data_IF_838217881395
#
_entry.id   IF_838217881395
#
_cell.length_a   1.000
_cell.length_b   1.000
_cell.length_c   1.000
_cell.angle_alpha   90.00
_cell.angle_beta   90.00
_cell.angle_gamma   90.00
#
_symmetry.space_group_name_H-M   'P 1'
#
loop_
_entity.id
_entity.type
_entity.pdbx_description
1 polymer ?
#
# COMPACT_ATOMS: atom_id res chain seq x y z
N UNK A 1 40.20 -20.90 52.63
CA UNK A 1 39.58 -20.36 51.61
C UNK A 1 39.03 -21.31 50.82
N UNK A 2 37.67 -21.31 50.72
CA UNK A 2 36.92 -22.57 49.84
C UNK A 2 36.05 -21.66 48.58
N UNK A 3 37.31 -22.19 47.46
CA UNK A 3 36.65 -20.96 46.06
C UNK A 3 34.85 -21.92 45.66
N UNK A 4 33.90 -20.64 45.79
CA UNK A 4 32.50 -21.26 45.21
C UNK A 4 32.69 -21.16 43.37
N UNK A 5 32.35 -22.12 42.82
CA UNK A 5 32.44 -22.49 41.30
C UNK A 5 30.65 -22.03 41.53
N UNK A 6 30.44 -20.88 40.71
CA UNK A 6 29.48 -20.49 40.18
C UNK A 6 29.31 -20.90 39.03
N UNK A 7 28.25 -22.24 38.64
CA UNK A 7 27.55 -22.57 37.95
C UNK A 7 26.88 -21.57 37.25
N UNK A 8 27.29 -21.02 36.14
CA UNK A 8 26.76 -19.89 35.14
C UNK A 8 25.91 -20.53 34.18
N UNK A 9 23.96 -21.09 34.74
CA UNK A 9 22.91 -21.81 33.86
C UNK A 9 22.49 -20.88 32.48
N UNK A 10 23.59 -21.08 31.50
CA UNK A 10 23.54 -20.34 30.21
C UNK A 10 21.98 -20.80 29.68
N UNK A 11 20.67 -19.91 30.11
CA UNK A 11 19.31 -20.31 29.64
C UNK A 11 19.37 -20.77 28.37
N UNK A 12 18.92 -21.90 28.05
CA UNK A 12 19.10 -22.43 26.59
C UNK A 12 17.31 -21.21 26.11
N UNK A 13 17.85 -20.22 24.87
CA UNK A 13 16.84 -19.98 24.00
C UNK A 13 16.40 -21.26 23.40
N UNK A 14 15.29 -20.99 23.94
CA UNK A 14 14.19 -22.58 23.23
C UNK A 14 14.16 -21.84 22.15
N UNK A 15 14.18 -23.46 21.36
CA UNK A 15 13.94 -23.44 19.82
C UNK A 15 12.66 -22.58 19.82
N UNK A 16 12.35 -21.89 18.57
CA UNK A 16 10.77 -20.89 18.49
C UNK A 16 9.68 -21.55 17.88
N UNK A 17 8.51 -22.02 19.02
CA UNK A 17 7.75 -22.99 19.14
C UNK A 17 6.90 -22.49 18.01
N UNK A 18 7.27 -21.44 16.50
CA UNK A 18 6.33 -21.19 15.79
C UNK A 18 6.50 -20.98 14.76
N UNK A 19 6.23 -21.08 13.22
CA UNK A 19 7.06 -20.83 11.78
C UNK A 19 6.57 -20.29 11.33
N UNK A 20 6.76 -19.04 10.95
CA UNK A 20 6.40 -18.08 9.46
C UNK A 20 7.23 -18.29 8.10
N UNK A 21 6.94 -18.63 6.86
CA UNK A 21 7.42 -18.94 5.83
C UNK A 21 6.84 -17.63 5.37
N UNK A 22 8.44 -17.14 4.39
CA UNK A 22 8.60 -16.22 3.56
C UNK A 22 8.46 -16.83 2.08
N UNK A 23 7.81 -16.58 1.53
CA UNK A 23 7.87 -16.58 0.02
C UNK A 23 8.02 -15.08 -0.87
N UNK A 24 9.79 -14.87 -1.07
CA UNK A 24 10.65 -13.84 -1.37
C UNK A 24 9.44 -12.95 -2.53
N UNK A 25 9.67 -11.63 -3.34
CA UNK A 25 9.37 -10.92 -4.02
C UNK A 25 10.13 -11.21 -5.37
N UNK A 26 11.42 -12.02 -5.09
CA UNK A 26 12.93 -11.95 -5.78
C UNK A 26 13.69 -11.07 -6.12
N UNK A 27 13.30 -10.20 -5.10
CA UNK A 27 14.61 -9.06 -5.24
C UNK A 27 15.22 -9.30 -3.98
N UNK A 28 16.18 -9.98 -3.24
CA UNK A 28 16.78 -10.70 -2.26
C UNK A 28 17.02 -9.41 -1.32
N UNK A 29 17.30 -7.73 -1.80
CA UNK A 29 17.53 -6.88 -0.94
C UNK A 29 16.27 -6.37 0.36
N UNK A 30 15.00 -6.18 -0.64
CA UNK A 30 13.64 -6.20 -0.08
C UNK A 30 12.92 -7.68 0.76
N UNK A 31 13.55 -8.19 0.05
CA UNK A 31 12.67 -9.80 0.90
C UNK A 31 13.81 -9.76 2.17
N UNK A 32 14.85 -9.51 2.45
CA UNK A 32 15.85 -9.46 3.31
C UNK A 32 15.27 -8.13 4.59
N UNK A 33 14.81 -7.12 4.11
CA UNK A 33 14.33 -6.39 4.88
C UNK A 33 13.00 -6.32 5.50
N UNK A 34 11.81 -6.97 4.54
CA UNK A 34 10.98 -7.27 5.01
C UNK A 34 10.84 -8.36 6.23
N UNK A 35 11.79 -9.47 5.92
CA UNK A 35 12.21 -10.86 6.98
C UNK A 35 12.73 -10.22 8.22
N UNK A 36 13.13 -9.32 8.58
CA UNK A 36 13.89 -8.40 9.70
C UNK A 36 12.93 -7.74 9.95
N UNK A 37 12.33 -6.74 9.37
CA UNK A 37 11.07 -6.04 10.30
C UNK A 37 10.04 -6.81 10.61
N UNK A 38 9.66 -7.71 9.85
CA UNK A 38 8.57 -8.88 10.49
C UNK A 38 9.20 -9.86 11.64
N UNK A 39 10.25 -10.09 11.51
CA UNK A 39 10.80 -10.55 13.02
C UNK A 39 10.83 -10.16 13.84
N UNK A 40 11.31 -8.53 13.95
CA UNK A 40 11.90 -7.81 15.09
C UNK A 40 9.79 -7.69 15.80
N UNK A 41 8.58 -7.36 14.58
CA UNK A 41 7.57 -7.29 15.14
C UNK A 41 6.37 -8.62 15.59
N UNK A 42 6.92 -9.72 15.20
CA UNK A 42 6.38 -11.22 15.48
C UNK A 42 6.71 -11.62 16.45
N UNK A 43 7.78 -11.16 17.09
CA UNK A 43 8.78 -11.66 18.18
C UNK A 43 9.68 -13.03 18.32
N UNK A 44 10.37 -13.30 19.31
CA UNK A 44 11.23 -14.36 19.41
C UNK A 44 11.09 -15.66 19.51
N UNK A 45 9.95 -16.08 19.75
CA UNK A 45 9.13 -17.41 19.96
C UNK A 45 8.51 -17.54 18.33
N UNK A 46 8.79 -16.85 17.47
CA UNK A 46 8.56 -17.37 16.60
C UNK A 46 9.54 -17.09 14.87
N UNK A 47 9.95 -18.17 14.56
CA UNK A 47 10.89 -17.80 13.39
C UNK A 47 9.87 -17.62 12.01
N UNK A 48 10.67 -16.89 11.44
CA UNK A 48 10.51 -16.27 10.09
C UNK A 48 11.56 -16.60 9.28
N UNK A 49 11.06 -17.77 8.06
CA UNK A 49 11.96 -18.27 7.48
C UNK A 49 11.53 -18.21 5.78
N UNK A 50 12.62 -17.93 5.44
CA UNK A 50 12.09 -17.68 3.56
C UNK A 50 12.28 -19.75 3.54
N UNK A 51 11.27 -19.39 1.84
CA UNK A 51 10.90 -20.79 1.76
C UNK A 51 10.81 -20.99 -0.11
N UNK A 52 11.38 -22.16 -0.62
CA UNK A 52 11.70 -21.84 -2.33
C UNK A 52 9.79 -22.48 -2.59
N UNK A 53 10.03 -22.30 -3.76
CA UNK A 53 9.06 -22.61 -4.65
C UNK A 53 8.22 -23.54 -4.63
N UNK A 54 9.46 -24.54 -5.05
CA UNK A 54 8.85 -26.18 -4.47
C UNK A 54 8.34 -26.67 -3.47
N UNK A 55 9.35 -25.67 -2.26
CA UNK A 55 8.78 -26.00 -0.66
C UNK A 55 7.20 -26.16 -0.57
N UNK A 56 6.49 -25.35 -1.18
CA UNK A 56 5.50 -24.42 -0.67
C UNK A 56 4.23 -25.20 -0.67
N UNK A 57 4.10 -26.14 -1.58
CA UNK A 57 3.24 -27.54 -1.53
C UNK A 57 3.09 -28.35 -0.36
N UNK A 58 4.49 -28.60 0.15
CA UNK A 58 4.76 -29.38 1.64
C UNK A 58 4.32 -28.44 2.69
N UNK A 59 3.87 -27.46 2.90
CA UNK A 59 3.86 -26.79 4.32
C UNK A 59 1.86 -27.07 4.53
N UNK A 60 1.55 -27.14 5.83
CA UNK A 60 0.40 -27.91 6.55
C UNK A 60 -0.24 -26.83 7.45
N UNK A 61 0.59 -26.64 8.36
CA UNK A 61 0.40 -25.88 9.65
C UNK A 61 1.06 -24.79 9.93
N UNK A 62 1.96 -23.92 8.77
CA UNK A 62 2.21 -22.29 8.96
C UNK A 62 1.67 -21.86 8.14
N UNK A 63 1.68 -20.26 8.63
CA UNK A 63 1.18 -19.32 7.51
C UNK A 63 2.51 -18.85 6.71
N UNK A 64 2.02 -18.91 5.34
CA UNK A 64 2.73 -18.38 4.28
C UNK A 64 2.75 -16.89 3.91
N UNK A 65 3.71 -15.87 4.43
CA UNK A 65 3.67 -14.42 3.96
C UNK A 65 4.34 -14.65 2.21
N UNK A 66 3.61 -13.99 1.95
CA UNK A 66 4.06 -13.96 -0.09
C UNK A 66 4.30 -12.31 -0.31
N UNK A 67 5.53 -12.28 -0.86
CA UNK A 67 5.72 -11.02 -1.10
C UNK A 67 5.56 -10.57 -2.52
N UNK A 68 4.70 -9.80 -2.80
CA UNK A 68 4.45 -8.99 -4.07
C UNK A 68 3.31 -9.93 -5.34
N UNK A 69 2.77 -9.76 -5.89
CA UNK A 69 1.78 -10.09 -7.03
C UNK A 69 2.32 -11.58 -7.14
N UNK A 70 3.57 -11.30 -7.57
CA UNK A 70 4.20 -13.08 -8.34
C UNK A 70 4.15 -14.25 -7.20
N UNK A 71 4.74 -13.59 -5.64
CA UNK A 71 4.79 -14.47 -5.18
C UNK A 71 3.56 -14.90 -4.31
N UNK A 72 2.85 -14.21 -4.23
CA UNK A 72 1.23 -14.35 -4.12
C UNK A 72 0.52 -15.53 -4.93
N UNK A 73 0.59 -15.20 -6.56
CA UNK A 73 -0.38 -16.36 -6.99
C UNK A 73 0.59 -17.42 -7.43
N UNK A 74 2.08 -17.87 -7.21
CA UNK A 74 2.54 -19.12 -6.87
C UNK A 74 2.48 -20.02 -6.08
N UNK A 75 2.50 -19.00 -4.72
CA UNK A 75 1.94 -19.73 -3.28
C UNK A 75 0.61 -20.21 -3.14
N UNK A 76 -0.76 -19.53 -3.89
CA UNK A 76 -1.81 -19.94 -4.06
C UNK A 76 -1.71 -21.05 -5.13
N UNK A 77 -1.13 -20.97 -6.06
CA UNK A 77 -1.15 -22.24 -7.12
C UNK A 77 -0.28 -23.31 -6.53
N UNK A 78 0.65 -23.40 -5.98
CA UNK A 78 1.39 -24.28 -5.47
C UNK A 78 0.69 -24.75 -4.12
N UNK A 79 -0.08 -24.28 -3.24
CA UNK A 79 -0.55 -24.75 -2.03
C UNK A 79 -1.90 -23.94 -1.97
N UNK A 80 -3.32 -24.97 -2.21
CA UNK A 80 -4.88 -24.82 -1.92
C UNK A 80 -5.07 -24.05 -0.63
N UNK A 81 -4.39 -25.11 0.23
CA UNK A 81 -4.97 -25.06 1.88
C UNK A 81 -4.15 -24.32 2.58
N UNK A 82 -2.61 -23.87 2.22
CA UNK A 82 -1.99 -23.23 3.21
C UNK A 82 -2.96 -21.53 3.26
N UNK A 83 -2.51 -21.22 4.30
CA UNK A 83 -3.02 -19.54 5.00
C UNK A 83 -1.63 -18.65 4.40
N UNK A 84 -2.23 -18.01 3.65
CA UNK A 84 -1.55 -17.20 2.91
C UNK A 84 -1.93 -15.53 2.90
N UNK A 85 -0.46 -14.73 3.67
CA UNK A 85 -0.92 -13.29 3.99
C UNK A 85 -0.23 -12.78 2.86
N UNK A 86 -0.88 -12.20 1.45
CA UNK A 86 0.08 -11.52 1.04
C UNK A 86 0.43 -9.95 1.44
N UNK A 87 1.93 -9.60 0.93
CA UNK A 87 2.43 -8.32 1.43
C UNK A 87 2.96 -7.64 0.24
N UNK A 88 2.83 -6.15 -0.20
CA UNK A 88 3.01 -5.48 -1.12
C UNK A 88 2.35 -6.31 -2.31
N UNK A 89 0.80 -6.10 -2.02
CA UNK A 89 -0.19 -6.46 -3.03
C UNK A 89 -1.36 -5.42 -3.38
N UNK A 90 -1.79 -5.79 -4.43
CA UNK A 90 -3.13 -4.78 -4.32
C UNK A 90 -4.26 -5.44 -3.97
N UNK A 91 -5.17 -4.31 -3.83
CA UNK A 91 -6.79 -5.28 -3.66
C UNK A 91 -7.51 -6.03 -4.42
N UNK A 92 -7.02 -5.45 -5.44
CA UNK A 92 -8.15 -6.14 -6.28
C UNK A 92 -7.13 -7.50 -7.05
N UNK A 93 -5.82 -7.68 -6.61
CA UNK A 93 -5.69 -8.88 -6.50
C UNK A 93 -5.98 -9.92 -6.03
N UNK A 94 -6.70 -9.67 -4.63
CA UNK A 94 -6.31 -10.63 -3.49
C UNK A 94 -8.01 -10.44 -3.34
N UNK A 95 -8.94 -9.65 -3.15
CA UNK A 95 -9.64 -9.18 -2.50
C UNK A 95 -11.09 -10.54 -2.88
N UNK A 96 -11.11 -10.96 -4.37
CA UNK A 96 -11.45 -12.41 -4.51
C UNK A 96 -11.26 -13.31 -4.19
N UNK A 97 -9.69 -13.94 -3.52
CA UNK A 97 -9.43 -15.25 -2.93
C UNK A 97 -9.94 -14.95 -1.69
N UNK A 98 -9.77 -13.77 -1.22
CA UNK A 98 -10.21 -13.59 0.86
C UNK A 98 -11.54 -13.40 0.91
N UNK A 99 -12.55 -13.60 -0.35
CA UNK A 99 -14.03 -13.37 0.17
C UNK A 99 -14.43 -15.13 -0.28
N UNK A 100 -13.39 -15.90 -0.86
CA UNK A 100 -13.71 -17.34 -1.32
C UNK A 100 -13.35 -18.10 -0.09
N UNK A 101 -12.15 -17.61 0.39
CA UNK A 101 -11.40 -18.33 1.28
C UNK A 101 -11.27 -17.62 2.63
N UNK A 102 -11.83 -17.26 3.29
CA UNK A 102 -12.21 -16.12 4.61
C UNK A 102 -11.18 -16.57 6.09
N UNK A 103 -10.22 -16.42 6.63
CA UNK A 103 -9.76 -16.83 7.32
C UNK A 103 -8.36 -17.64 6.70
N UNK A 104 -8.32 -17.85 5.95
CA UNK A 104 -7.37 -18.53 4.73
C UNK A 104 -6.29 -17.64 3.96
N UNK A 105 -7.27 -16.88 3.43
CA UNK A 105 -6.37 -15.60 2.54
C UNK A 105 -6.71 -14.12 2.75
N UNK A 106 -5.74 -13.59 2.85
CA UNK A 106 -5.59 -12.08 3.59
C UNK A 106 -4.08 -11.56 3.22
N UNK A 107 -4.63 -10.08 3.12
CA UNK A 107 -3.39 -9.42 2.87
C UNK A 107 -2.91 -8.01 3.48
N UNK A 108 -1.81 -7.44 3.56
CA UNK A 108 -1.35 -6.24 3.97
C UNK A 108 -1.10 -5.35 2.55
N UNK A 109 -1.84 -4.60 2.23
CA UNK A 109 -2.08 -3.55 1.04
C UNK A 109 -0.83 -2.67 0.87
N UNK A 110 -0.26 -2.69 -0.25
CA UNK A 110 1.06 -1.63 -0.56
C UNK A 110 0.63 -0.34 -0.34
N UNK A 111 -0.87 0.24 -0.92
CA UNK A 111 -0.53 1.30 -1.31
C UNK A 111 -1.34 1.83 0.04
N UNK A 112 -2.05 3.22 0.07
CA UNK A 112 -3.10 3.50 1.15
C UNK A 112 -4.41 4.20 -0.13
N UNK A 113 -5.71 3.72 0.84
CA UNK A 113 -6.94 3.75 0.12
C UNK A 113 -6.80 5.61 -0.64
N UNK A 114 -7.46 5.39 -1.68
CA UNK A 114 -8.07 6.37 -2.44
C UNK A 114 -8.23 7.61 -2.36
N UNK A 115 -9.56 7.66 -1.33
CA UNK A 115 -9.67 8.77 -0.58
C UNK A 115 -8.49 9.54 -0.06
N UNK A 116 -7.82 8.98 1.07
CA UNK A 116 -6.83 9.40 1.67
C UNK A 116 -5.75 10.15 0.78
N UNK A 117 -5.44 9.43 -0.21
CA UNK A 117 -4.25 10.36 -1.27
C UNK A 117 -5.25 11.93 -2.05
N UNK A 118 -6.88 11.61 -2.45
CA UNK A 118 -7.72 12.50 -2.84
C UNK A 118 -7.61 13.67 -1.49
N UNK A 119 -7.50 13.41 -0.53
CA UNK A 119 -7.88 14.27 0.98
C UNK A 119 -6.38 14.70 1.46
N UNK A 120 -5.31 14.71 0.53
CA UNK A 120 -3.81 14.91 0.43
C UNK A 120 -3.78 16.03 -0.48
N UNK A 121 -4.22 15.88 -1.50
CA UNK A 121 -4.35 17.54 -2.43
C UNK A 121 -5.28 17.97 -2.18
N UNK A 122 -6.56 17.87 -1.21
CA UNK A 122 -7.78 18.65 -0.98
C UNK A 122 -7.06 19.91 0.54
N UNK A 123 -6.03 19.46 1.25
CA UNK A 123 -5.33 20.08 2.12
C UNK A 123 -4.61 21.03 1.78
N UNK A 124 -3.65 19.90 0.72
CA UNK A 124 -2.56 20.84 0.16
C UNK A 124 -3.55 22.24 -1.08
N UNK A 125 -4.20 21.79 -1.44
CA UNK A 125 -5.44 22.64 -2.03
C UNK A 125 -6.24 23.05 -1.79
N UNK A 126 -6.56 23.62 -0.50
CA UNK A 126 -7.84 23.56 0.30
C UNK A 126 -9.81 24.43 -0.83
N UNK A 127 -9.37 25.13 -1.38
CA UNK A 127 -10.39 25.26 -2.48
C UNK A 127 -10.66 24.43 -3.65
N UNK A 128 -9.60 23.22 -3.93
CA UNK A 128 -9.94 22.37 -5.13
C UNK A 128 -11.80 21.55 -4.54
N UNK A 129 -12.05 21.77 -5.64
CA UNK A 129 -13.76 21.28 -5.81
C UNK A 129 -14.14 19.47 -7.03
N UNK A 130 -12.75 19.71 -7.60
CA UNK A 130 -12.91 18.54 -8.80
C UNK A 130 -11.63 18.19 -9.03
N UNK A 131 -11.98 16.78 -8.88
CA UNK A 131 -10.80 15.65 -9.00
C UNK A 131 -11.07 15.18 -10.52
N UNK A 132 -9.47 14.93 -10.92
CA UNK A 132 -9.52 14.22 -12.32
C UNK A 132 -8.73 13.06 -11.94
N UNK A 133 -9.24 11.82 -12.43
CA UNK A 133 -9.11 10.46 -12.59
C UNK A 133 -8.59 10.02 -13.93
N UNK A 134 -7.51 9.17 -14.25
CA UNK A 134 -7.25 8.78 -15.32
C UNK A 134 -7.61 7.02 -15.29
N UNK A 135 -8.02 6.25 -15.92
CA UNK A 135 -8.45 5.11 -15.92
C UNK A 135 -8.71 4.54 -17.14
N UNK A 136 -8.19 3.31 -17.17
CA UNK A 136 -8.61 2.09 -18.14
C UNK A 136 -9.69 1.58 -18.27
N UNK A 137 -10.14 1.01 -19.41
CA UNK A 137 -11.38 0.21 -19.50
C UNK A 137 -11.43 -0.94 -18.19
N UNK A 138 -10.26 -1.27 -17.77
CA UNK A 138 -10.26 -2.68 -16.78
C UNK A 138 -10.11 -1.89 -15.57
N UNK A 139 -9.82 -0.70 -14.96
CA UNK A 139 -9.42 -0.10 -14.00
C UNK A 139 -10.25 0.77 -13.31
N UNK A 140 -11.20 1.07 -15.09
CA UNK A 140 -12.78 2.30 -14.31
C UNK A 140 -13.38 2.14 -12.88
N UNK A 141 -13.72 0.66 -13.04
CA UNK A 141 -14.21 0.40 -12.30
C UNK A 141 -14.35 0.27 -10.38
N UNK A 142 -12.82 0.62 -10.19
CA UNK A 142 -11.86 0.35 -9.16
C UNK A 142 -12.17 2.49 -8.81
N UNK A 143 -12.39 2.81 -9.17
CA UNK A 143 -12.81 4.24 -8.76
C UNK A 143 -14.46 4.28 -8.14
N UNK A 144 -14.90 3.67 -8.45
CA UNK A 144 -16.45 3.97 -8.15
C UNK A 144 -16.70 4.49 -6.44
N UNK A 145 -16.41 3.64 -5.89
CA UNK A 145 -16.22 4.01 -3.76
C UNK A 145 -15.61 4.99 -3.77
N UNK A 146 -14.13 5.45 -4.34
CA UNK A 146 -13.55 6.49 -3.67
C UNK A 146 -14.67 7.68 -4.35
N UNK A 147 -15.03 8.00 -5.72
CA UNK A 147 -15.81 9.11 -6.29
C UNK A 147 -17.28 9.18 -5.56
N UNK A 148 -17.75 8.18 -5.11
CA UNK A 148 -18.96 8.36 -4.29
C UNK A 148 -18.49 9.31 -2.72
N UNK A 149 -17.44 8.91 -1.99
CA UNK A 149 -17.10 9.58 -0.99
C UNK A 149 -16.34 10.86 -0.83
N UNK A 150 -16.25 11.36 -2.08
CA UNK A 150 -15.51 12.85 -2.93
C UNK A 150 -16.25 13.59 -1.61
N UNK A 151 -17.90 13.45 -2.41
CA UNK A 151 -18.68 14.88 -1.94
C UNK A 151 -18.65 14.67 -0.27
N UNK A 152 -18.52 13.97 0.57
CA UNK A 152 -18.60 14.35 1.91
C UNK A 152 -17.63 14.87 2.32
N UNK A 153 -16.34 15.47 1.44
CA UNK A 153 -15.53 16.53 1.81
C UNK A 153 -15.07 17.59 0.53
N UNK A 154 -16.62 17.93 0.06
CA UNK A 154 -16.57 19.00 -0.60
C UNK A 154 -16.10 18.72 -2.17
N UNK A 155 -15.68 17.64 -2.55
CA UNK A 155 -15.08 17.35 -4.07
C UNK A 155 -16.03 16.75 -4.65
N UNK A 156 -16.16 16.83 -5.95
CA UNK A 156 -16.64 16.00 -6.96
C UNK A 156 -15.91 15.37 -8.13
N UNK A 157 -15.35 13.96 -8.23
CA UNK A 157 -14.49 13.48 -8.96
C UNK A 157 -15.09 13.02 -10.90
N UNK A 158 -14.22 12.71 -11.10
CA UNK A 158 -14.55 12.55 -12.74
C UNK A 158 -13.36 11.50 -13.31
N UNK A 159 -13.91 10.47 -13.59
CA UNK A 159 -12.86 9.00 -14.59
C UNK A 159 -13.14 9.71 -15.68
N UNK A 160 -11.39 9.66 -15.94
CA UNK A 160 -11.46 10.19 -17.92
C UNK A 160 -10.73 8.77 -18.56
N UNK A 161 -11.32 8.05 -19.02
CA UNK A 161 -11.45 6.42 -19.57
C UNK A 161 -10.23 6.84 -21.21
N UNK A 162 -9.06 6.22 -20.50
CA UNK A 162 -7.76 5.97 -21.54
C UNK A 162 -7.73 4.60 -22.16
N UNK A 163 -8.62 4.71 -23.69
CA UNK A 163 -8.77 3.81 -23.99
C UNK A 163 -7.41 2.68 -25.01
N UNK A 164 -6.51 3.45 -24.79
CA UNK A 164 -5.12 3.23 -25.93
C UNK A 164 -4.03 4.33 -25.17
N UNK A 165 -2.62 4.14 -25.73
CA UNK A 165 -1.74 4.98 -25.22
C UNK A 165 -1.32 5.96 -26.09
N UNK A 166 -2.09 5.64 -27.35
CA UNK A 166 -2.33 7.13 -28.30
C UNK A 166 -3.02 7.91 -27.85
N UNK A 167 -4.56 7.75 -26.82
CA UNK A 167 -5.53 8.67 -26.25
C UNK A 167 -4.74 9.24 -25.07
N UNK A 168 -3.36 8.72 -24.40
CA UNK A 168 -3.24 9.37 -23.29
C UNK A 168 -3.41 10.76 -22.91
N UNK A 169 -2.60 11.26 -24.06
CA UNK A 169 -2.08 12.89 -23.96
C UNK A 169 -3.76 13.52 -24.13
N UNK A 170 -4.33 13.68 -25.01
CA UNK A 170 -5.58 13.92 -25.38
C UNK A 170 -6.46 13.60 -24.19
N UNK A 171 -6.49 12.92 -23.48
CA UNK A 171 -7.31 12.32 -22.72
C UNK A 171 -7.00 13.10 -21.36
N UNK A 172 -5.51 13.28 -20.81
CA UNK A 172 -5.25 13.89 -19.91
C UNK A 172 -5.38 15.40 -20.29
N UNK A 173 -5.36 15.90 -21.24
CA UNK A 173 -5.47 17.38 -21.56
C UNK A 173 -7.39 17.77 -20.88
N UNK A 174 -7.86 16.39 -21.07
CA UNK A 174 -9.68 17.11 -20.95
C UNK A 174 -9.72 16.71 -19.88
N UNK A 175 -9.19 15.77 -19.03
CA UNK A 175 -8.93 15.82 -17.40
C UNK A 175 -8.66 16.75 -16.55
N UNK A 176 -7.32 17.21 -17.09
CA UNK A 176 -6.65 18.78 -16.55
C UNK A 176 -7.74 20.08 -16.61
N UNK A 177 -8.24 19.94 -17.91
CA UNK A 177 -9.40 20.80 -17.59
C UNK A 177 -10.80 21.29 -16.83
N UNK A 178 -10.56 19.33 -16.25
CA UNK A 178 -11.96 19.03 -15.52
C UNK A 178 -11.53 19.70 -14.32
N UNK A 179 -10.43 19.07 -13.85
CA UNK A 179 -9.57 18.84 -12.06
C UNK A 179 -8.86 19.85 -11.76
N UNK A 180 -9.29 20.96 -10.70
CA UNK A 180 -8.18 21.34 -9.58
C UNK A 180 -6.67 20.61 -9.61
N UNK A 181 -6.81 19.46 -9.36
CA UNK A 181 -5.85 18.60 -9.16
C UNK A 181 -6.36 16.99 -10.43
N UNK A 182 -4.82 16.67 -10.82
CA UNK A 182 -5.29 15.09 -10.99
C UNK A 182 -4.78 14.14 -10.01
N UNK A 183 -6.08 12.99 -9.46
CA UNK A 183 -5.41 12.00 -9.05
C UNK A 183 -4.81 10.93 -9.41
N UNK A 184 -3.63 10.51 -9.37
CA UNK A 184 -3.35 9.30 -10.21
C UNK A 184 -3.08 8.06 -9.13
N UNK A 185 -3.71 7.36 -9.53
CA UNK A 185 -3.97 6.06 -8.63
C UNK A 185 -2.54 4.99 -9.44
N UNK A 186 -2.69 3.94 -8.93
CA UNK A 186 -1.43 2.94 -9.61
C UNK A 186 -2.21 2.32 -10.68
N UNK A 187 -1.83 2.64 -11.90
CA UNK A 187 -2.33 1.44 -13.51
C UNK A 187 -1.06 2.23 -13.94
N UNK A 188 -0.37 0.77 -13.96
CA UNK A 188 1.02 0.58 -14.74
C UNK A 188 0.34 0.67 -16.57
N UNK A 189 -0.58 0.94 -16.72
CA UNK A 189 -0.53 0.83 -18.60
C UNK A 189 -0.76 2.94 -18.68
N UNK A 190 -1.22 3.49 -17.73
CA UNK A 190 -1.50 4.77 -17.78
C UNK A 190 0.47 5.66 -16.90
N UNK A 191 1.07 5.31 -15.86
CA UNK A 191 1.66 5.61 -15.19
C UNK A 191 2.84 4.51 -14.93
N UNK A 192 3.92 4.87 -15.90
CA UNK A 192 4.70 3.95 -15.55
C UNK A 192 6.18 4.50 -16.54
N UNK A 193 7.40 4.19 -16.13
CA UNK A 193 8.44 5.68 -16.70
C UNK A 193 8.62 5.90 -17.79
N UNK A 194 8.13 5.49 -18.91
CA UNK A 194 7.90 5.98 -20.50
C UNK A 194 6.93 6.96 -20.59
N UNK A 195 5.61 6.92 -19.71
CA UNK A 195 4.51 8.00 -19.86
C UNK A 195 4.69 9.28 -18.87
N UNK A 196 5.27 8.90 -17.71
CA UNK A 196 4.83 10.02 -16.26
C UNK A 196 5.57 11.15 -16.23
N UNK A 197 7.01 11.27 -17.38
CA UNK A 197 7.55 12.43 -17.71
C UNK A 197 6.36 13.43 -18.76
N UNK A 198 5.63 12.53 -19.26
CA UNK A 198 5.07 13.39 -20.59
C UNK A 198 3.61 13.61 -19.66
N UNK A 199 3.24 13.11 -18.71
CA UNK A 199 2.00 13.49 -18.02
C UNK A 199 2.60 14.48 -17.06
N UNK A 200 3.49 14.55 -16.26
CA UNK A 200 4.23 15.77 -15.57
C UNK A 200 4.28 17.04 -16.06
N UNK A 201 5.06 17.10 -17.10
CA UNK A 201 5.23 18.07 -18.10
C UNK A 201 3.82 18.56 -18.71
N UNK A 202 2.10 17.91 -18.80
CA UNK A 202 1.54 18.32 -20.03
C UNK A 202 0.79 18.88 -18.57
N UNK A 203 0.69 18.30 -16.87
CA UNK A 203 -0.07 19.02 -16.36
C UNK A 203 0.39 20.19 -15.33
N UNK A 204 1.95 20.60 -15.48
CA UNK A 204 2.48 21.70 -14.66
C UNK A 204 2.29 22.75 -15.99
N UNK A 205 2.51 22.41 -17.31
CA UNK A 205 1.72 23.66 -17.96
C UNK A 205 0.60 24.24 -18.48
N UNK A 206 0.20 23.57 -17.29
CA UNK A 206 -1.83 23.87 -17.25
C UNK A 206 -1.82 24.40 -16.03
N UNK A 207 -0.46 24.26 -15.47
CA UNK A 207 -0.68 25.08 -13.44
C UNK A 207 -1.71 24.23 -12.62
N UNK A 208 -1.74 22.70 -13.34
CA UNK A 208 -2.44 21.83 -12.34
C UNK A 208 -1.17 20.38 -11.47
N UNK A 209 -1.41 20.25 -10.39
CA UNK A 209 -0.59 19.31 -9.78
C UNK A 209 -1.61 17.95 -9.81
N UNK A 210 -0.09 17.55 -9.21
CA UNK A 210 -0.34 15.85 -9.60
C UNK A 210 -0.16 15.50 -8.02
N UNK A 211 -0.95 14.56 -7.54
CA UNK A 211 -0.83 13.51 -6.76
C UNK A 211 -0.85 12.08 -7.05
N UNK A 212 0.49 11.58 -6.64
CA UNK A 212 1.02 10.75 -7.38
C UNK A 212 0.22 9.28 -6.35
N UNK A 213 0.76 8.13 -7.14
CA UNK A 213 0.32 7.19 -6.22
C UNK A 213 1.67 6.52 -5.23
N UNK A 214 2.43 7.05 -5.84
CA UNK A 214 3.39 6.29 -4.56
C UNK A 214 5.03 7.38 -4.57
N UNK A 215 5.56 6.81 -2.97
CA UNK A 215 6.98 8.09 -3.33
C UNK A 215 7.72 7.79 -4.74
N UNK A 216 7.94 6.88 -5.20
CA UNK A 216 8.68 6.71 -6.71
C UNK A 216 8.11 7.94 -7.46
N UNK A 217 6.71 8.20 -7.37
CA UNK A 217 6.35 9.47 -8.29
C UNK A 217 5.91 11.06 -7.85
N UNK A 218 6.68 11.02 -6.60
CA UNK A 218 6.97 12.21 -5.46
C UNK A 218 8.40 12.42 -6.48
N UNK A 219 9.57 11.57 -6.47
CA UNK A 219 10.79 11.85 -7.36
C UNK A 219 10.93 12.21 -8.38
N UNK A 220 9.61 11.31 -9.30
CA UNK A 220 9.73 11.57 -10.38
C UNK A 220 9.20 13.22 -10.99
N UNK A 221 8.21 13.68 -9.90
CA UNK A 221 8.23 15.51 -9.58
C UNK A 221 6.65 15.67 -9.97
N UNK A 222 6.22 14.41 -9.10
CA UNK A 222 4.56 14.50 -8.58
C UNK A 222 4.71 15.35 -7.29
N UNK A 223 3.57 16.24 -6.67
CA UNK A 223 3.80 17.46 -6.28
C UNK A 223 3.47 16.35 -4.39
N UNK A 224 2.60 15.60 -4.74
CA UNK A 224 2.54 14.71 -3.10
C UNK A 224 2.48 13.19 -3.21
N UNK A 225 2.36 12.73 -2.95
CA UNK A 225 1.46 11.36 -2.66
C UNK A 225 1.83 10.68 -0.85
N UNK A 226 0.44 10.08 -0.61
CA UNK A 226 0.55 9.53 0.60
C UNK A 226 1.01 8.27 0.18
N UNK A 227 1.68 6.96 1.32
CA UNK A 227 1.90 5.74 0.83
C UNK A 227 2.33 5.24 2.67
N UNK A 228 1.96 3.88 2.95
CA UNK A 228 2.56 2.81 3.44
C UNK A 228 3.66 2.65 3.75
N UNK A 229 4.44 3.35 4.54
CA UNK A 229 5.73 2.42 5.40
C UNK A 229 6.14 1.04 5.60
N UNK A 230 6.79 0.32 4.90
CA UNK A 230 7.58 -0.91 5.53
C UNK A 230 7.14 -1.37 6.97
N UNK A 231 7.72 -0.47 7.96
CA UNK A 231 7.44 -0.63 9.17
C UNK A 231 6.22 -0.88 9.44
N UNK A 232 4.80 -0.07 8.79
CA UNK A 232 3.93 -0.22 9.18
C UNK A 232 2.91 -1.38 8.68
N UNK A 233 3.58 -1.88 7.34
CA UNK A 233 2.97 -3.08 7.18
C UNK A 233 3.55 -4.03 7.72
N UNK A 234 4.55 -4.24 8.52
CA UNK A 234 5.24 -5.49 9.31
C UNK A 234 4.55 -5.27 10.13
N UNK A 235 4.06 -4.48 10.82
CA UNK A 235 3.21 -4.09 12.42
C UNK A 235 1.79 -5.22 11.83
N UNK A 236 1.52 -5.25 11.16
CA UNK A 236 -0.23 -4.81 10.43
C UNK A 236 -0.08 -6.59 10.43
N UNK A 237 1.36 -7.05 9.04
CA UNK A 237 1.44 -8.38 9.20
C UNK A 237 1.87 -9.32 10.08
N UNK A 238 2.37 -8.52 11.03
CA UNK A 238 2.88 -9.21 12.68
C UNK A 238 1.44 -9.61 13.21
N UNK A 239 0.76 -8.82 12.96
CA UNK A 239 -0.60 -9.07 13.88
C UNK A 239 -1.40 -10.02 13.63
N UNK A 240 -1.75 -9.90 11.91
CA UNK A 240 -2.17 -11.36 11.06
C UNK A 240 -1.58 -12.20 11.65
N UNK A 241 -0.43 -12.66 11.83
CA UNK A 241 0.33 -13.94 11.98
C UNK A 241 0.12 -14.42 13.60
N UNK A 242 0.06 -13.10 14.18
CA UNK A 242 0.26 -13.51 15.97
C UNK A 242 -1.54 -14.00 15.84
N UNK A 243 -2.49 -13.37 15.38
CA UNK A 243 -4.35 -13.91 15.43
C UNK A 243 -4.13 -15.35 14.68
N UNK A 244 -3.39 -15.59 13.42
CA UNK A 244 -3.41 -16.82 13.09
C UNK A 244 -3.20 -18.09 13.80
N UNK A 245 -2.20 -17.87 14.59
CA UNK A 245 -1.84 -18.59 16.00
C UNK A 245 -2.35 -18.94 17.03
N UNK A 246 -3.09 -17.92 16.85
CA UNK A 246 -4.18 -17.85 18.52
C UNK A 246 -5.46 -18.31 17.85
N UNK A 247 -6.09 -18.15 16.42
CA UNK A 247 -7.61 -18.60 16.30
C UNK A 247 -7.46 -19.45 15.22
N UNK A 248 -5.89 -19.55 14.38
CA UNK A 248 -6.15 -20.31 13.26
C UNK A 248 -6.73 -20.02 11.75
N UNK A 249 -6.85 -18.49 11.95
CA UNK A 249 -7.37 -17.64 11.04
C UNK A 249 -6.62 -16.36 10.94
N UNK A 250 -6.56 -15.83 9.26
CA UNK A 250 -5.62 -14.65 8.91
C UNK A 250 -7.56 -13.80 9.22
N UNK A 251 -7.40 -12.49 9.92
CA UNK A 251 -8.10 -11.25 9.70
C UNK A 251 -8.24 -11.41 8.32
N UNK A 252 -9.46 -10.42 8.05
CA UNK A 252 -9.72 -9.83 6.81
C UNK A 252 -8.61 -8.96 6.03
N UNK A 253 -8.39 -8.88 4.69
CA UNK A 253 -7.19 -7.70 3.95
C UNK A 253 -7.48 -6.40 4.67
N UNK A 254 -6.75 -5.57 4.71
CA UNK A 254 -6.81 -4.32 4.95
C UNK A 254 -5.16 -3.48 4.64
N UNK A 255 -5.65 -2.00 4.53
CA UNK A 255 -4.47 -1.16 4.86
C UNK A 255 -3.98 -1.20 6.02
N UNK A 256 -2.94 -0.43 6.04
CA UNK A 256 -2.01 -0.11 7.15
C UNK A 256 -2.81 1.14 7.65
N UNK A 257 -3.49 0.97 8.76
CA UNK A 257 -3.89 2.36 9.38
C UNK A 257 -2.39 3.44 9.43
N UNK A 258 -1.45 3.41 9.74
CA UNK A 258 -0.23 3.93 9.69
C UNK A 258 0.09 4.32 8.30
N UNK A 259 0.20 5.46 7.97
CA UNK A 259 0.92 6.00 6.27
C UNK A 259 1.34 7.04 6.56
N UNK A 260 2.13 7.74 5.76
CA UNK A 260 3.26 9.37 5.34
C UNK A 260 3.13 9.94 4.17
N UNK A 261 2.78 10.91 4.30
CA UNK A 261 2.71 12.44 3.00
C UNK A 261 4.43 12.21 2.57
N UNK A 262 4.60 12.09 1.54
CA UNK A 262 5.83 12.22 0.59
C UNK A 262 5.35 13.62 -0.09
N UNK A 263 6.29 14.61 -0.30
CA UNK A 263 6.03 16.43 -0.91
C UNK A 263 7.39 16.44 -1.56
N UNK A 264 7.28 17.08 -2.91
CA UNK A 264 8.15 17.66 -3.55
C UNK A 264 8.06 19.16 -2.92
N UNK A 265 8.93 19.58 -2.41
CA UNK A 265 9.38 21.24 -2.54
C UNK A 265 9.41 21.92 -3.57
N UNK A 266 10.45 21.19 -4.52
CA UNK A 266 10.88 21.80 -5.76
C UNK A 266 9.54 22.41 -6.59
N UNK A 267 8.30 20.90 -6.78
CA UNK A 267 7.42 21.41 -7.70
C UNK A 267 6.60 22.22 -7.05
N UNK A 268 6.56 22.43 -5.50
CA UNK A 268 5.94 23.13 -4.96
C UNK A 268 5.98 25.02 -5.12
N UNK A 269 7.15 25.04 -5.20
CA UNK A 269 7.87 25.89 -5.21
C UNK A 269 7.45 26.70 -6.80
N UNK A 270 7.77 25.54 -7.83
CA UNK A 270 7.32 26.47 -8.95
C UNK A 270 6.29 26.56 -9.47
N UNK A 271 4.82 26.08 -8.59
CA UNK A 271 3.75 26.40 -8.58
C UNK A 271 3.19 27.31 -7.77
N UNK A 272 4.08 28.26 -7.06
CA UNK A 272 3.95 29.25 -6.27
C UNK A 272 2.97 28.26 -4.94
N UNK A 273 3.06 28.04 -4.62
CA UNK A 273 2.23 26.65 -3.64
C UNK A 273 2.97 26.55 -2.25
N UNK A 274 2.42 27.26 -1.30
CA UNK A 274 2.59 27.10 0.10
C UNK A 274 2.57 25.99 0.88
N UNK A 275 3.61 25.15 0.85
CA UNK A 275 3.38 23.31 0.92
C UNK A 275 3.47 23.48 2.91
N UNK A 276 2.32 22.87 3.64
CA UNK A 276 2.77 22.70 4.87
C UNK A 276 3.48 21.54 4.88
N UNK A 277 4.10 21.68 6.43
CA UNK A 277 5.17 19.87 6.67
C UNK A 277 4.35 18.95 6.24
N UNK A 278 5.38 18.25 5.67
CA UNK A 278 4.69 16.25 5.40
C UNK A 278 3.72 15.52 6.64
N UNK A 279 4.16 16.16 7.86
CA UNK A 279 3.71 15.36 8.96
C UNK A 279 2.41 16.35 9.31
N UNK A 280 2.23 17.43 8.90
CA UNK A 280 1.13 18.50 9.19
C UNK A 280 -0.22 18.27 8.16
N UNK A 281 0.80 17.76 6.68
CA UNK A 281 -0.70 17.64 6.26
C UNK A 281 -1.41 15.76 5.99
N UNK A 282 -0.25 15.17 6.50
CA UNK A 282 -1.09 14.05 7.37
C UNK A 282 -1.82 14.14 8.66
N UNK A 283 -1.81 14.91 9.80
CA UNK A 283 -2.28 15.50 10.27
C UNK A 283 -3.60 16.34 10.26
N UNK A 284 -3.79 16.26 9.29
CA UNK A 284 -5.00 17.42 8.74
C UNK A 284 -5.74 16.55 7.62
N UNK A 285 -5.51 15.17 7.41
CA UNK A 285 -6.03 14.50 6.61
C UNK A 285 -6.85 13.51 7.29
N UNK A 286 -5.79 13.13 8.72
CA UNK A 286 -6.90 11.85 9.58
C UNK A 286 -7.84 13.44 10.63
N UNK A 287 -7.58 14.41 10.49
CA UNK A 287 -8.37 14.95 11.03
C UNK A 287 -10.06 15.65 10.40
N UNK A 288 -9.73 15.53 8.96
CA UNK A 288 -10.95 15.27 7.96
C UNK A 288 -11.52 13.86 8.02
N UNK A 289 -10.68 12.82 8.02
CA UNK A 289 -11.27 11.53 8.07
C UNK A 289 -12.02 11.08 9.13
N UNK A 290 -11.77 11.80 10.44
CA UNK A 290 -12.52 12.05 11.86
C UNK A 290 -13.96 12.63 12.22
N UNK A 291 -14.13 14.18 11.35
CA UNK A 291 -14.83 14.50 11.19
C UNK A 291 -16.31 14.40 10.31
N UNK A 292 -15.65 13.21 9.32
CA UNK A 292 -17.10 13.12 8.35
C UNK A 292 -17.41 11.72 8.58
N UNK A 293 -16.95 11.30 9.83
CA UNK A 293 -17.09 9.92 10.29
C UNK A 293 -16.25 8.70 9.08
N UNK A 294 -15.13 8.89 9.43
CA UNK A 294 -13.86 7.69 8.88
C UNK A 294 -14.89 6.39 8.27
N UNK A 295 -14.20 5.65 6.70
CA UNK A 295 -14.78 4.51 6.95
C UNK A 295 -14.63 3.46 7.45
N UNK A 296 -14.22 3.49 8.71
CA UNK A 296 -14.54 2.39 10.32
C UNK A 296 -15.97 1.76 10.15
N UNK A 297 -17.00 3.02 9.47
CA UNK A 297 -18.62 2.24 9.77
C UNK A 297 -19.33 2.17 8.12
N UNK A 298 -18.25 1.07 7.55
CA UNK A 298 -19.17 0.28 6.98
C UNK A 298 -18.24 -1.82 6.89
#
# INVERSE_FOLDING_TARGET
MILLFFVTVVSAAGAPSRTVYVAGSGNTALDQHLTKLLQQRVGENTAVLPIAENELSSIKDAPVVAVGPSAFSKARQANRSAAILGMLVEEDLVSRFAERSPGQISAVYYNVPLLRQALTGKVILPHATKVSILATPTSAGLYEAVLDQLSGYGMQGRVFLVESSDDLIPTLIRALGYGDFLLAASDDAIYNPRTIKHILLTAYRRNRIVIGPSQAYVKAGSLASSYAPFPAMASLAADYINAYFNDGTLPPPAYPEQYRVEVNDQVARSLNIPLPDREEIAGLVNEKLAETGGPDNE
#
